data_IF_286213135032
#
_entry.id   IF_286213135032
#
_cell.length_a   1.000
_cell.length_b   1.000
_cell.length_c   1.000
_cell.angle_alpha   90.00
_cell.angle_beta   90.00
_cell.angle_gamma   90.00
#
_symmetry.space_group_name_H-M   'P 1'
#
loop_
_entity.id
_entity.type
_entity.pdbx_description
1 polymer ?
#
# COMPACT_ATOMS: atom_id res chain seq x y z
N UNK A 1 9.99 -9.51 6.84
CA UNK A 1 10.43 -8.38 6.01
C UNK A 1 11.04 -7.89 4.90
N UNK A 2 10.80 -7.63 3.40
CA UNK A 2 11.96 -7.95 2.47
C UNK A 2 11.79 -6.69 2.03
N UNK A 3 12.97 -6.25 3.15
CA UNK A 3 14.03 -4.78 2.38
C UNK A 3 14.99 -4.99 2.10
N UNK A 4 15.19 -6.22 1.63
CA UNK A 4 16.58 -6.96 1.32
C UNK A 4 17.88 -5.76 0.11
N UNK A 5 16.82 -5.47 -0.39
CA UNK A 5 17.24 -4.13 -1.82
C UNK A 5 17.82 -2.91 -0.90
N UNK A 6 17.27 -2.77 0.47
CA UNK A 6 17.41 -1.19 0.74
C UNK A 6 18.27 -1.39 2.14
N UNK A 7 18.13 -2.47 2.82
CA UNK A 7 19.43 -2.93 3.97
C UNK A 7 20.78 -3.57 3.63
N UNK A 8 21.09 -2.91 4.55
CA UNK A 8 22.71 -3.64 4.03
C UNK A 8 23.06 -4.62 4.93
N UNK A 9 22.38 -5.01 6.03
CA UNK A 9 23.13 -6.54 6.69
C UNK A 9 21.65 -6.99 7.23
N UNK A 10 21.61 -8.19 8.08
CA UNK A 10 20.77 -9.13 8.41
C UNK A 10 20.85 -8.02 10.29
N UNK A 11 20.35 -8.31 11.05
CA UNK A 11 20.30 -7.94 12.14
C UNK A 11 20.84 -8.20 13.31
N UNK A 12 21.82 -8.12 14.27
CA UNK A 12 22.47 -9.11 15.06
C UNK A 12 21.69 -10.42 15.17
N UNK A 13 22.25 -11.44 15.64
CA UNK A 13 21.30 -12.17 15.72
C UNK A 13 20.63 -13.33 14.67
N UNK A 14 20.38 -12.27 13.86
CA UNK A 14 19.23 -13.35 12.89
C UNK A 14 20.25 -13.50 11.73
N UNK A 15 21.35 -14.09 11.29
CA UNK A 15 22.21 -14.09 10.32
C UNK A 15 21.96 -15.12 9.31
N UNK A 16 21.18 -16.12 9.98
CA UNK A 16 20.65 -17.65 9.14
C UNK A 16 18.82 -17.49 9.73
N UNK A 17 18.26 -17.16 8.67
CA UNK A 17 16.72 -17.61 9.10
C UNK A 17 16.47 -18.83 9.09
N UNK A 18 15.43 -19.45 9.96
CA UNK A 18 15.23 -20.99 10.20
C UNK A 18 14.34 -21.34 9.08
N UNK A 19 13.23 -20.12 8.61
CA UNK A 19 12.69 -20.04 7.25
C UNK A 19 12.26 -19.35 7.22
N UNK A 20 11.82 -17.88 5.97
CA UNK A 20 11.39 -17.02 5.61
C UNK A 20 12.73 -15.91 5.19
N UNK A 21 12.04 -14.63 5.62
CA UNK A 21 13.17 -13.36 5.51
C UNK A 21 13.67 -13.40 6.36
N UNK A 22 15.25 -12.85 6.68
CA UNK A 22 15.89 -12.39 7.70
C UNK A 22 15.73 -10.93 8.34
N UNK A 23 15.36 -10.79 9.96
CA UNK A 23 15.59 -8.97 10.87
C UNK A 23 16.26 -8.44 10.15
N UNK A 24 15.99 -7.38 9.33
CA UNK A 24 16.90 -6.75 8.92
C UNK A 24 17.46 -5.31 9.51
N UNK A 25 18.75 -4.60 9.37
CA UNK A 25 19.08 -3.44 9.76
C UNK A 25 19.22 -2.32 9.10
N UNK A 26 18.55 -1.31 9.16
CA UNK A 26 18.03 -0.77 8.18
C UNK A 26 18.32 0.92 8.52
N UNK A 27 19.97 1.36 8.73
CA UNK A 27 20.20 2.83 9.40
C UNK A 27 19.77 3.87 8.33
N UNK A 28 19.77 3.60 6.83
CA UNK A 28 19.24 4.83 5.64
C UNK A 28 17.68 4.99 5.66
N UNK A 29 16.76 3.96 5.80
CA UNK A 29 15.70 3.86 5.81
C UNK A 29 15.33 4.52 7.73
N UNK A 30 16.13 4.17 8.42
CA UNK A 30 16.10 5.31 10.08
C UNK A 30 15.69 6.74 9.44
N UNK A 31 17.02 7.06 9.09
CA UNK A 31 17.16 8.10 8.67
C UNK A 31 15.65 8.77 7.97
N UNK A 32 15.93 8.21 6.73
CA UNK A 32 14.26 8.43 5.88
C UNK A 32 12.77 9.00 6.61
N UNK A 33 12.88 8.10 7.70
CA UNK A 33 11.50 7.73 8.00
C UNK A 33 12.05 9.48 9.46
N UNK A 34 12.52 9.41 9.84
CA UNK A 34 12.63 10.65 10.65
C UNK A 34 12.28 11.86 9.59
N UNK A 35 13.14 11.90 8.63
CA UNK A 35 13.65 13.06 7.82
C UNK A 35 12.19 13.21 6.82
N UNK A 36 11.40 12.48 6.75
CA UNK A 36 9.60 12.16 6.53
C UNK A 36 8.75 13.28 7.47
N UNK A 37 9.00 12.41 8.76
CA UNK A 37 8.22 12.99 9.90
C UNK A 37 8.37 14.11 10.31
N UNK A 38 9.94 14.94 10.06
CA UNK A 38 10.18 16.05 10.28
C UNK A 38 9.40 17.45 9.29
N UNK A 39 9.13 16.76 7.94
CA UNK A 39 8.67 17.49 7.17
C UNK A 39 6.83 17.43 7.07
N UNK A 40 6.56 16.81 8.38
CA UNK A 40 5.35 16.39 9.01
C UNK A 40 4.45 15.45 8.12
N UNK A 41 5.43 14.16 7.43
CA UNK A 41 4.53 13.19 6.66
C UNK A 41 4.38 12.10 7.69
N UNK A 42 3.36 11.16 7.95
CA UNK A 42 3.16 10.43 8.76
C UNK A 42 3.81 8.89 7.61
N UNK A 43 4.45 7.88 8.67
CA UNK A 43 5.00 7.07 7.88
C UNK A 43 4.77 5.50 8.67
N UNK A 44 3.73 4.98 8.04
CA UNK A 44 3.20 3.78 8.34
C UNK A 44 3.75 2.22 8.21
N UNK A 45 3.91 1.05 8.80
CA UNK A 45 4.36 -0.06 8.28
C UNK A 45 2.89 -0.83 7.67
N UNK A 46 3.28 -1.48 6.59
CA UNK A 46 2.08 -2.20 5.73
C UNK A 46 2.44 -3.73 6.35
N UNK A 47 1.43 -4.31 6.99
CA UNK A 47 1.86 -5.79 7.03
C UNK A 47 0.85 -6.65 6.30
N UNK A 48 1.58 -7.44 5.65
CA UNK A 48 0.96 -8.34 4.28
C UNK A 48 0.87 -9.61 4.63
N UNK A 49 -0.31 -10.56 4.27
CA UNK A 49 -0.30 -11.85 4.24
C UNK A 49 -0.41 -12.42 2.96
N UNK A 50 0.69 -13.04 2.52
CA UNK A 50 1.36 -13.41 1.88
C UNK A 50 0.91 -14.87 1.05
N UNK A 51 -0.61 -15.45 2.08
CA UNK A 51 -0.79 -16.88 1.94
C UNK A 51 -0.50 -17.91 3.18
N UNK A 52 -0.34 -19.01 2.63
CA UNK A 52 -0.31 -20.11 3.33
C UNK A 52 0.90 -19.97 4.42
N UNK A 53 1.84 -19.15 3.95
CA UNK A 53 3.31 -18.96 4.23
C UNK A 53 3.56 -17.78 5.63
N UNK A 54 2.53 -17.20 5.49
CA UNK A 54 2.33 -16.16 6.77
C UNK A 54 0.98 -16.54 7.37
N UNK A 55 0.02 -17.27 7.35
CA UNK A 55 -1.16 -17.47 8.29
C UNK A 55 -1.09 -17.25 9.15
N UNK A 56 -2.05 -17.09 10.16
CA UNK A 56 -1.97 -16.72 11.63
C UNK A 56 -2.97 -18.45 12.01
N UNK A 57 -2.59 -18.85 13.13
CA UNK A 57 -3.09 -20.37 13.17
C UNK A 57 -4.08 -20.26 14.14
N UNK A 58 -4.44 -19.13 14.90
CA UNK A 58 -5.37 -19.05 15.78
C UNK A 58 -5.39 -17.57 16.45
N UNK A 59 -6.18 -17.16 17.31
CA UNK A 59 -6.14 -16.58 18.28
C UNK A 59 -5.05 -15.47 18.82
N UNK A 60 -3.97 -16.39 19.52
CA UNK A 60 -3.14 -16.28 20.26
C UNK A 60 -2.06 -16.07 18.89
N UNK A 61 -1.44 -16.35 17.85
CA UNK A 61 -0.75 -15.64 17.28
C UNK A 61 -1.12 -14.31 16.23
N UNK A 62 -2.30 -14.11 16.13
CA UNK A 62 -2.75 -12.49 16.07
C UNK A 62 -2.20 -11.72 17.55
N UNK A 63 -2.36 -11.95 18.68
CA UNK A 63 -1.93 -11.05 19.96
C UNK A 63 -0.49 -11.07 19.60
N UNK A 64 0.50 -12.17 19.29
CA UNK A 64 2.27 -12.56 19.50
C UNK A 64 2.14 -11.75 18.31
N UNK A 65 1.13 -11.28 16.79
CA UNK A 65 2.13 -10.41 15.97
C UNK A 65 1.79 -9.40 16.35
N UNK A 66 0.92 -8.79 16.99
CA UNK A 66 0.18 -7.66 17.35
C UNK A 66 1.22 -6.96 18.28
N UNK A 67 2.01 -7.82 19.45
CA UNK A 67 3.12 -7.33 20.33
C UNK A 67 4.69 -6.99 19.46
N UNK A 68 4.54 -8.13 18.70
CA UNK A 68 5.80 -8.12 17.47
C UNK A 68 6.02 -6.80 16.80
N UNK A 69 4.91 -6.22 16.21
CA UNK A 69 4.85 -4.66 15.58
C UNK A 69 5.08 -3.77 16.34
N UNK A 70 4.35 -3.93 17.66
CA UNK A 70 4.53 -2.36 18.43
C UNK A 70 5.42 -2.30 18.88
N UNK A 71 6.51 -3.47 19.32
CA UNK A 71 7.93 -3.65 19.57
C UNK A 71 9.07 -3.53 19.25
N UNK A 72 8.39 -3.56 17.83
CA UNK A 72 9.91 -3.44 16.89
C UNK A 72 9.60 -2.17 16.04
N UNK A 73 8.57 -1.40 15.75
CA UNK A 73 8.04 -0.36 14.91
C UNK A 73 7.57 0.70 15.68
N UNK A 74 7.08 0.56 16.67
CA UNK A 74 6.32 1.34 17.19
C UNK A 74 6.76 2.13 18.95
N UNK A 75 5.64 2.08 19.81
CA UNK A 75 6.07 2.52 21.18
C UNK A 75 6.54 1.44 21.81
N UNK A 76 6.62 0.34 21.58
CA UNK A 76 7.17 -0.72 22.63
C UNK A 76 8.74 -1.38 22.41
N UNK A 77 9.38 -1.93 23.14
CA UNK A 77 10.78 -2.32 22.91
C UNK A 77 11.34 -3.96 22.47
N UNK A 78 12.37 -3.59 21.74
CA UNK A 78 12.73 -5.22 21.07
C UNK A 78 13.77 -5.00 20.13
N UNK A 79 13.48 -5.96 19.47
CA UNK A 79 14.70 -5.62 18.01
C UNK A 79 14.29 -5.10 16.97
N UNK A 80 14.70 -3.45 17.01
CA UNK A 80 13.91 -2.60 16.00
C UNK A 80 14.80 -2.06 14.95
N UNK A 81 14.07 -2.69 13.39
CA UNK A 81 15.13 -2.48 12.27
C UNK A 81 15.02 -1.40 12.01
N UNK A 82 14.16 -0.44 12.13
CA UNK A 82 14.95 1.25 12.23
C UNK A 82 15.18 2.27 12.83
N UNK A 83 16.02 1.37 13.92
CA UNK A 83 16.90 1.54 14.76
C UNK A 83 16.32 2.25 16.30
N UNK A 84 16.44 3.50 16.38
CA UNK A 84 15.24 4.72 17.19
C UNK A 84 14.06 5.65 16.69
N UNK A 85 14.28 5.35 15.26
CA UNK A 85 12.97 5.64 14.57
C UNK A 85 11.52 5.03 14.94
N UNK A 86 10.23 5.63 15.31
CA UNK A 86 9.20 5.10 15.99
C UNK A 86 8.18 5.45 14.77
N UNK A 87 7.58 4.75 13.83
CA UNK A 87 6.43 4.78 12.89
C UNK A 87 5.36 5.33 13.45
N UNK A 88 4.86 6.14 12.59
CA UNK A 88 3.42 6.69 12.78
C UNK A 88 1.91 5.62 12.66
N UNK A 89 2.44 4.25 12.36
CA UNK A 89 1.27 3.20 12.54
C UNK A 89 1.54 2.00 11.64
N UNK A 90 0.35 1.03 11.43
CA UNK A 90 0.46 0.03 10.74
C UNK A 90 -0.78 -0.17 9.72
N UNK A 91 -0.54 -0.22 8.57
CA UNK A 91 -1.64 -0.80 7.75
C UNK A 91 -1.64 -2.58 7.23
N UNK A 92 -2.86 -3.08 7.20
CA UNK A 92 -3.34 -3.82 7.56
C UNK A 92 -3.34 -4.80 5.98
N UNK A 93 -2.91 -5.11 5.64
CA UNK A 93 -3.18 -6.17 4.28
C UNK A 93 -2.96 -7.07 3.60
N UNK A 94 -4.56 -7.99 3.79
CA UNK A 94 -5.05 -9.11 3.94
C UNK A 94 -5.09 -9.54 2.55
N UNK A 95 -4.40 -10.76 1.99
CA UNK A 95 -4.47 -11.02 0.61
C UNK A 95 -5.30 -12.25 0.11
N UNK A 96 -5.54 -12.79 1.12
CA UNK A 96 -6.36 -13.85 1.46
C UNK A 96 -7.62 -13.88 1.60
N UNK A 97 -8.04 -15.08 1.95
CA UNK A 97 -9.67 -15.24 2.59
C UNK A 97 -9.39 -15.37 4.25
N UNK A 98 -8.57 -16.03 4.72
CA UNK A 98 -8.10 -16.55 5.80
C UNK A 98 -8.32 -14.86 6.75
N UNK A 99 -9.16 -15.39 8.15
CA UNK A 99 -9.80 -14.67 8.55
C UNK A 99 -9.06 -14.84 10.43
N UNK A 100 -8.67 -16.26 10.62
CA UNK A 100 -8.07 -16.36 11.67
C UNK A 100 -7.17 -15.23 12.58
N UNK A 101 -7.04 -15.04 13.26
CA UNK A 101 -5.70 -14.39 14.54
C UNK A 101 -6.19 -12.81 14.09
N UNK A 102 -6.90 -12.33 13.10
CA UNK A 102 -6.96 -11.00 12.63
C UNK A 102 -7.84 -9.42 13.61
N UNK A 103 -8.54 -10.50 14.35
CA UNK A 103 -9.30 -10.04 15.05
C UNK A 103 -8.99 -9.66 16.56
N UNK A 104 -8.29 -10.35 17.08
CA UNK A 104 -7.09 -10.35 18.07
C UNK A 104 -5.87 -9.72 17.69
N UNK A 105 -5.75 -9.65 16.66
CA UNK A 105 -4.56 -8.57 16.13
C UNK A 105 -4.82 -7.26 16.16
N UNK A 106 -5.64 -7.01 15.51
CA UNK A 106 -6.27 -5.27 15.50
C UNK A 106 -6.68 -5.04 16.66
N UNK A 107 -7.60 -5.70 17.93
CA UNK A 107 -7.86 -5.21 19.13
C UNK A 107 -6.51 -4.92 19.92
N UNK A 108 -5.69 -5.84 19.50
CA UNK A 108 -4.33 -5.77 20.46
C UNK A 108 -3.51 -4.78 20.49
N UNK A 109 -3.54 -4.40 18.96
CA UNK A 109 -3.17 -3.28 18.20
C UNK A 109 -3.58 -2.16 18.82
N UNK A 110 -4.99 -1.80 18.60
CA UNK A 110 -5.17 -0.76 19.20
C UNK A 110 -5.74 -0.58 20.35
N UNK A 111 -5.51 -1.46 21.53
CA UNK A 111 -5.26 -1.19 22.86
C UNK A 111 -3.88 -0.67 23.06
N UNK A 112 -2.93 -1.73 22.47
CA UNK A 112 -1.70 -1.06 22.74
C UNK A 112 -1.10 0.26 22.37
N UNK A 113 -1.68 0.95 21.31
CA UNK A 113 -1.69 2.56 20.26
C UNK A 113 -2.43 2.96 21.16
N UNK A 114 -3.90 3.04 22.05
CA UNK A 114 -4.85 3.96 23.07
C UNK A 114 -3.73 3.72 24.71
N UNK A 115 -3.00 3.01 24.68
CA UNK A 115 -1.89 2.59 26.10
C UNK A 115 -1.10 3.53 25.89
N UNK A 116 -0.73 4.35 24.94
CA UNK A 116 0.62 5.19 25.06
C UNK A 116 0.16 6.65 24.93
N UNK A 117 -0.03 7.08 25.91
CA UNK A 117 -0.75 8.24 25.88
C UNK A 117 0.24 9.58 25.21
N UNK A 118 1.19 9.17 24.94
CA UNK A 118 2.63 9.83 24.33
C UNK A 118 2.67 10.61 23.07
N UNK A 119 1.77 9.45 22.14
CA UNK A 119 2.16 9.67 20.64
C UNK A 119 0.46 9.16 20.50
N UNK A 120 -0.11 9.83 19.06
CA UNK A 120 -1.35 9.00 18.11
C UNK A 120 -0.84 8.19 17.14
N UNK A 121 -1.32 6.87 16.92
CA UNK A 121 -0.66 5.97 15.67
C UNK A 121 -1.97 5.47 15.09
N UNK A 122 -1.73 5.50 14.35
CA UNK A 122 -2.64 5.12 12.74
C UNK A 122 -2.73 3.39 12.43
N UNK A 123 -4.20 3.27 12.50
CA UNK A 123 -4.33 1.58 12.29
C UNK A 123 -5.08 1.70 11.24
N UNK A 124 -4.72 1.09 9.69
CA UNK A 124 -5.36 1.27 8.87
C UNK A 124 -5.56 -0.07 7.97
N UNK A 125 -6.20 -0.29 7.22
CA UNK A 125 -6.63 -1.29 6.43
C UNK A 125 -6.67 -1.04 4.78
N UNK A 126 -5.78 -2.28 4.18
CA UNK A 126 -5.73 -2.15 2.09
C UNK A 126 -6.61 -3.44 2.44
N UNK A 127 -8.18 -3.19 2.19
CA UNK A 127 -9.13 -4.11 1.36
C UNK A 127 -9.60 -4.17 0.24
N UNK A 128 -9.34 -5.38 -0.18
CA UNK A 128 -10.13 -5.98 -1.58
C UNK A 128 -11.21 -5.21 -2.21
N UNK A 129 -11.63 -4.05 -2.30
CA UNK A 129 -12.77 -4.09 -3.23
C UNK A 129 -14.01 -4.75 -3.49
N UNK A 130 -14.02 -6.52 -3.62
CA UNK A 130 -14.83 -6.64 -3.71
C UNK A 130 -16.16 -6.44 -2.24
N UNK A 131 -17.35 -6.70 -2.98
CA UNK A 131 -18.50 -6.35 -1.61
C UNK A 131 -19.37 -8.07 -2.13
N UNK A 132 -19.06 -8.55 -0.63
CA UNK A 132 -18.47 -8.25 0.79
C UNK A 132 -17.16 -8.32 0.49
N UNK A 133 -16.68 -7.91 1.58
CA UNK A 133 -14.96 -8.04 1.14
C UNK A 133 -14.85 -8.83 2.97
N UNK A 134 -14.07 -10.07 2.42
CA UNK A 134 -13.50 -10.79 3.74
C UNK A 134 -13.33 -10.88 5.08
N UNK A 135 -12.25 -9.64 4.89
CA UNK A 135 -11.62 -9.18 6.23
C UNK A 135 -11.63 -8.43 7.22
N UNK A 136 -11.64 -7.12 6.10
CA UNK A 136 -11.32 -5.58 6.58
C UNK A 136 -12.68 -4.94 6.40
N UNK A 137 -13.37 -4.87 5.17
CA UNK A 137 -14.40 -4.24 4.56
C UNK A 137 -16.23 -4.66 4.99
N UNK A 138 -17.06 -4.36 4.28
CA UNK A 138 -18.20 -4.94 4.45
C UNK A 138 -18.24 -6.09 4.91
N UNK A 139 -18.57 -6.82 5.89
CA UNK A 139 -18.71 -8.01 6.09
C UNK A 139 -20.54 -8.45 5.86
N UNK A 140 -20.56 -10.02 5.29
CA UNK A 140 -21.93 -10.10 5.88
C UNK A 140 -22.20 -10.30 6.91
N UNK A 141 -23.72 -9.66 7.75
CA UNK A 141 -24.11 -9.74 8.89
C UNK A 141 -23.73 -11.22 9.36
N UNK A 142 -23.46 -11.20 11.01
CA UNK A 142 -23.06 -12.01 11.86
C UNK A 142 -21.75 -12.58 12.20
N UNK A 143 -20.84 -11.91 11.88
CA UNK A 143 -19.56 -12.31 11.90
C UNK A 143 -19.08 -11.73 13.13
N UNK A 144 -17.75 -12.42 14.15
CA UNK A 144 -17.00 -11.40 15.52
C UNK A 144 -16.54 -10.03 14.93
N UNK A 145 -16.43 -9.63 13.28
CA UNK A 145 -15.94 -8.89 12.96
C UNK A 145 -16.69 -7.31 12.55
N UNK A 146 -17.69 -7.36 12.83
CA UNK A 146 -18.49 -5.82 12.60
C UNK A 146 -18.35 -4.57 13.43
N UNK A 147 -17.50 -4.65 14.68
CA UNK A 147 -16.97 -4.26 15.44
C UNK A 147 -15.26 -3.73 14.91
N UNK A 148 -14.68 -4.53 14.14
CA UNK A 148 -13.19 -4.45 13.63
C UNK A 148 -13.08 -3.43 12.67
N UNK A 149 -13.78 -3.10 11.89
CA UNK A 149 -14.16 -1.69 11.18
C UNK A 149 -13.55 -0.78 11.65
N UNK A 150 -14.39 -0.38 13.18
CA UNK A 150 -14.01 0.93 13.88
C UNK A 150 -13.24 1.20 14.40
N UNK A 151 -12.26 -0.19 14.78
CA UNK A 151 -10.72 0.55 14.88
C UNK A 151 -9.75 1.01 13.69
N UNK A 152 -9.91 1.19 12.56
CA UNK A 152 -9.79 1.81 12.08
C UNK A 152 -9.54 2.96 11.98
N UNK A 153 -8.76 3.68 11.61
CA UNK A 153 -8.71 5.27 11.05
C UNK A 153 -8.99 5.78 9.69
N UNK A 154 -8.59 4.81 8.98
CA UNK A 154 -9.21 4.31 7.23
C UNK A 154 -9.25 3.27 6.89
N UNK A 155 -10.35 3.20 5.75
CA UNK A 155 -9.72 1.92 4.97
C UNK A 155 -9.55 2.66 3.36
N UNK A 156 -8.70 1.73 2.91
CA UNK A 156 -8.05 2.01 1.70
C UNK A 156 -8.79 0.60 0.67
N UNK A 157 -9.63 0.99 -0.67
CA UNK A 157 -10.78 0.46 -0.72
C UNK A 157 -9.96 0.08 -2.07
N UNK A 158 -9.22 -1.02 -2.19
CA UNK A 158 -8.05 -1.28 -3.47
C UNK A 158 -8.89 -1.68 -4.56
N UNK A 159 -8.96 -0.69 -5.65
CA UNK A 159 -9.48 -0.82 -6.65
C UNK A 159 -8.99 -1.37 -7.59
N UNK A 160 -8.05 -2.42 -7.77
CA UNK A 160 -7.05 -3.02 -8.67
C UNK A 160 -7.47 -4.48 -8.29
N UNK A 161 -6.98 -5.10 -10.03
CA UNK A 161 -6.83 -6.22 -10.06
C UNK A 161 -8.33 -7.27 -9.73
N UNK A 162 -9.48 -6.88 -9.86
CA UNK A 162 -10.88 -7.24 -9.24
C UNK A 162 -11.59 -6.61 -10.11
N UNK A 163 -12.35 -7.50 -11.36
CA UNK A 163 -13.27 -6.95 -12.41
C UNK A 163 -14.63 -5.92 -11.77
N UNK A 164 -14.93 -6.58 -10.48
CA UNK A 164 -15.98 -5.31 -9.85
C UNK A 164 -15.91 -4.16 -9.75
N UNK A 165 -14.35 -4.00 -9.52
CA UNK A 165 -13.98 -2.17 -9.41
C UNK A 165 -13.13 -1.64 -10.05
N UNK A 166 -12.80 -2.21 -11.58
CA UNK A 166 -11.98 -1.96 -11.82
C UNK A 166 -12.31 -0.12 -12.79
N UNK A 167 -11.71 0.88 -13.39
CA UNK A 167 -11.93 1.73 -14.39
C UNK A 167 -12.32 1.46 -15.84
N UNK A 168 -12.79 0.48 -15.96
CA UNK A 168 -12.96 0.53 -16.79
C UNK A 168 -14.29 0.13 -17.49
N UNK A 169 -14.76 -0.22 -16.65
CA UNK A 169 -16.34 -0.17 -16.08
C UNK A 169 -16.82 0.71 -15.17
N UNK A 170 -16.67 1.94 -15.74
CA UNK A 170 -17.04 3.20 -14.89
C UNK A 170 -17.70 3.11 -13.72
N UNK A 171 -19.43 2.36 -14.34
CA UNK A 171 -20.53 2.30 -13.62
C UNK A 171 -20.30 1.42 -12.57
N UNK A 172 -19.76 0.08 -12.74
CA UNK A 172 -19.52 -1.27 -11.81
C UNK A 172 -18.98 -0.33 -10.90
N UNK A 173 -17.48 0.48 -10.73
CA UNK A 173 -16.89 1.28 -10.00
C UNK A 173 -17.54 1.77 -9.32
N UNK A 174 -17.91 2.67 -9.94
CA UNK A 174 -18.96 3.88 -8.87
C UNK A 174 -20.02 2.74 -8.09
N UNK A 175 -20.76 2.17 -8.15
CA UNK A 175 -21.73 1.22 -7.62
C UNK A 175 -21.26 0.28 -6.90
N UNK A 176 -20.09 -0.06 -6.94
CA UNK A 176 -19.16 -0.64 -5.99
C UNK A 176 -18.80 -0.06 -4.71
N UNK A 177 -18.18 0.95 -5.27
CA UNK A 177 -18.12 2.04 -4.28
C UNK A 177 -18.95 2.75 -3.56
N UNK A 178 -20.32 2.91 -4.52
CA UNK A 178 -21.03 3.63 -3.35
C UNK A 178 -21.65 2.62 -2.20
N UNK A 179 -21.71 1.54 -2.65
CA UNK A 179 -22.09 -0.01 -1.32
C UNK A 179 -21.08 0.15 -0.38
N UNK A 180 -20.07 0.57 -0.87
CA UNK A 180 -18.75 0.66 0.16
C UNK A 180 -19.24 1.91 1.23
N UNK A 181 -19.47 3.18 0.54
CA UNK A 181 -19.63 4.33 1.04
C UNK A 181 -20.81 4.36 2.27
N UNK A 182 -22.18 3.71 1.53
CA UNK A 182 -23.30 3.38 2.25
C UNK A 182 -22.93 2.64 3.71
N UNK A 183 -22.05 1.77 3.52
CA UNK A 183 -21.96 0.81 4.48
C UNK A 183 -21.05 1.53 5.33
N UNK A 184 -19.84 2.53 5.36
CA UNK A 184 -18.78 3.00 6.11
C UNK A 184 -19.65 4.15 6.71
N UNK A 185 -20.58 4.72 5.66
CA UNK A 185 -20.96 6.20 6.52
C UNK A 185 -21.33 5.81 7.55
N UNK A 186 -22.53 5.22 8.06
CA UNK A 186 -22.95 4.82 9.74
C UNK A 186 -21.80 4.47 10.45
N UNK A 187 -20.92 3.67 9.94
CA UNK A 187 -19.53 3.84 11.14
C UNK A 187 -18.45 4.66 11.62
N UNK A 188 -19.10 5.80 10.59
CA UNK A 188 -17.88 6.83 10.31
C UNK A 188 -16.35 6.54 10.32
N UNK A 189 -16.36 5.69 9.35
CA UNK A 189 -15.03 5.19 8.81
C UNK A 189 -14.55 6.04 7.27
N UNK A 190 -14.05 6.73 7.26
CA UNK A 190 -12.90 7.10 6.01
C UNK A 190 -12.58 5.95 5.22
N UNK A 191 -13.09 6.04 4.07
CA UNK A 191 -12.68 5.35 2.99
C UNK A 191 -11.43 6.02 1.50
N UNK A 192 -10.55 5.74 1.44
CA UNK A 192 -9.72 5.80 0.72
C UNK A 192 -9.96 4.90 -0.72
N UNK A 193 -9.92 5.65 -1.97
CA UNK A 193 -10.28 4.67 -3.15
C UNK A 193 -8.01 4.29 -3.58
N UNK A 194 -8.01 3.00 -3.34
CA UNK A 194 -6.85 2.45 -3.67
C UNK A 194 -6.40 2.35 -5.45
N UNK A 195 -5.78 3.14 -6.00
CA UNK A 195 -5.24 3.18 -7.64
C UNK A 195 -3.93 2.08 -7.66
N UNK A 196 -4.20 1.88 -9.11
CA UNK A 196 -2.60 2.05 -9.58
C UNK A 196 -2.02 3.97 -9.88
N UNK A 197 -0.74 3.24 -9.16
CA UNK A 197 -0.09 4.30 -9.65
C UNK A 197 0.64 5.11 -11.57
N UNK A 198 0.42 3.94 -11.81
CA UNK A 198 0.79 3.75 -13.86
C UNK A 198 0.23 3.07 -14.44
N UNK A 199 -0.01 2.79 -15.67
CA UNK A 199 -0.36 1.98 -16.50
C UNK A 199 0.57 0.31 -15.82
N UNK A 200 1.52 0.43 -15.53
CA UNK A 200 1.90 -0.76 -15.69
C UNK A 200 1.99 -1.41 -14.19
N UNK A 201 1.61 -1.06 -13.36
CA UNK A 201 1.61 -2.04 -12.14
C UNK A 201 -0.21 -1.46 -11.83
N UNK A 202 -1.13 -1.79 -12.73
CA UNK A 202 -2.18 -2.19 -12.65
C UNK A 202 -2.75 -3.54 -13.81
N UNK A 203 -3.86 -3.89 -13.35
CA UNK A 203 -4.14 -4.50 -14.40
C UNK A 203 -5.10 -3.68 -15.51
N UNK A 204 -5.11 -4.14 -16.75
CA UNK A 204 -5.84 -3.45 -17.88
C UNK A 204 -7.12 -2.90 -17.15
N UNK A 205 -7.27 -1.20 -17.87
CA UNK A 205 -8.66 -0.81 -17.25
C UNK A 205 -8.68 -0.44 -15.29
N UNK A 206 -7.41 -0.90 -14.81
CA UNK A 206 -7.65 -0.10 -13.03
C UNK A 206 -7.02 1.53 -13.49
N UNK A 207 -5.83 1.42 -13.90
CA UNK A 207 -5.52 2.78 -14.18
C UNK A 207 -6.58 4.17 -14.19
N UNK A 208 -6.82 4.92 -13.91
CA UNK A 208 -7.48 6.32 -14.31
C UNK A 208 -6.55 7.36 -14.93
N UNK A 209 -7.15 7.55 -15.87
CA UNK A 209 -6.23 8.30 -16.99
C UNK A 209 -6.46 9.45 -16.45
N UNK A 210 -5.21 10.91 -16.51
CA UNK A 210 -5.23 12.09 -16.14
C UNK A 210 -6.65 12.79 -16.81
N UNK A 211 -6.97 12.54 -18.04
CA UNK A 211 -8.13 13.13 -18.50
C UNK A 211 -9.52 12.60 -18.16
N UNK A 212 -9.62 11.36 -17.21
CA UNK A 212 -10.36 10.65 -16.57
C UNK A 212 -10.88 11.59 -14.72
N UNK A 213 -9.23 11.39 -14.53
CA UNK A 213 -9.03 11.84 -13.11
C UNK A 213 -10.10 12.95 -12.45
N UNK A 214 -9.99 14.15 -13.18
CA UNK A 214 -11.18 14.93 -12.95
C UNK A 214 -12.60 14.66 -12.68
N UNK A 215 -13.24 14.00 -13.66
CA UNK A 215 -14.82 13.49 -13.53
C UNK A 215 -14.96 12.43 -12.54
N UNK A 216 -13.67 11.78 -12.16
CA UNK A 216 -13.99 10.36 -11.20
C UNK A 216 -13.77 11.22 -10.21
N UNK A 217 -12.29 12.56 -9.31
CA UNK A 217 -12.38 12.98 -8.15
C UNK A 217 -13.47 13.84 -7.82
N UNK A 218 -14.18 14.22 -8.92
CA UNK A 218 -15.47 15.40 -8.71
C UNK A 218 -16.76 14.13 -8.09
N UNK A 219 -16.74 12.86 -8.54
CA UNK A 219 -18.00 12.08 -8.50
C UNK A 219 -17.69 11.39 -6.80
N UNK A 220 -16.43 11.05 -7.35
CA UNK A 220 -16.04 10.26 -5.19
C UNK A 220 -15.91 11.19 -4.47
N UNK A 221 -15.72 12.47 -4.76
CA UNK A 221 -15.90 13.68 -3.96
C UNK A 221 -16.92 13.60 -3.45
N UNK A 222 -18.42 13.93 -3.75
CA UNK A 222 -20.06 14.06 -3.24
C UNK A 222 -20.09 12.43 -2.94
N UNK A 223 -19.58 11.15 -2.61
CA UNK A 223 -19.96 10.14 -2.15
C UNK A 223 -19.62 10.28 -0.30
N UNK A 224 -20.61 10.00 0.46
CA UNK A 224 -20.24 10.57 2.13
C UNK A 224 -19.16 10.06 2.64
N UNK A 225 -18.57 8.58 2.41
CA UNK A 225 -17.51 8.03 3.37
C UNK A 225 -16.02 8.16 2.12
N UNK A 226 -15.90 8.81 1.36
CA UNK A 226 -14.87 9.28 0.51
C UNK A 226 -13.74 10.16 1.39
N UNK A 227 -12.89 9.88 1.24
CA UNK A 227 -11.80 10.44 2.17
C UNK A 227 -10.30 10.76 1.53
N UNK A 228 -9.66 10.35 0.35
CA UNK A 228 -8.61 10.53 -0.49
C UNK A 228 -8.50 9.43 -1.51
N UNK A 229 -7.71 9.67 -1.68
CA UNK A 229 -6.73 8.38 -3.04
C UNK A 229 -5.30 7.78 -1.85
N UNK A 230 -5.34 6.30 -2.33
CA UNK A 230 -3.92 5.62 -1.89
C UNK A 230 -3.56 5.18 -3.17
N UNK A 231 -2.36 5.34 -3.38
CA UNK A 231 -1.47 4.86 -4.56
C UNK A 231 -0.73 3.91 -4.04
N UNK A 232 -0.48 2.64 -5.57
CA UNK A 232 0.22 1.65 -5.52
C UNK A 232 0.97 1.30 -6.76
N UNK A 233 2.36 2.16 -6.69
CA UNK A 233 3.42 2.62 -5.63
C UNK A 233 3.86 3.61 -5.89
N UNK A 234 5.07 3.86 -5.17
CA UNK A 234 5.71 4.78 -5.38
C UNK A 234 6.77 4.85 -6.12
N UNK A 235 7.78 3.82 -6.47
CA UNK A 235 8.41 3.81 -7.87
C UNK A 235 7.68 4.18 -9.23
N UNK A 236 6.88 3.32 -8.92
CA UNK A 236 5.52 3.38 -10.38
C UNK A 236 4.93 5.01 -10.35
N UNK A 237 4.58 5.18 -9.17
CA UNK A 237 4.13 6.99 -9.32
C UNK A 237 5.46 7.94 -9.73
N UNK A 238 6.72 8.05 -9.41
CA UNK A 238 7.76 8.44 -9.22
C UNK A 238 8.19 8.15 -10.84
N UNK A 239 7.92 7.63 -11.27
CA UNK A 239 8.11 7.17 -12.94
C UNK A 239 7.04 7.79 -13.54
N UNK A 240 5.96 8.08 -13.31
CA UNK A 240 4.39 7.97 -14.13
C UNK A 240 4.32 9.90 -14.22
N UNK A 241 4.72 10.59 -14.89
CA UNK A 241 5.26 11.59 -15.50
C UNK A 241 4.02 11.89 -16.87
N UNK A 242 2.55 11.70 -16.38
CA UNK A 242 1.96 11.70 -17.59
C UNK A 242 1.50 12.70 -18.53
N UNK A 243 1.81 13.86 -17.58
CA UNK A 243 1.44 15.27 -18.82
C UNK A 243 2.82 15.79 -19.60
N UNK A 244 2.59 15.95 -20.80
CA UNK A 244 3.91 16.69 -21.06
C UNK A 244 4.07 18.13 -21.24
N UNK A 245 3.09 18.87 -20.46
CA UNK A 245 3.29 20.33 -20.65
C UNK A 245 3.38 20.63 -19.29
N UNK A 246 3.43 20.29 -17.91
CA UNK A 246 3.32 19.86 -16.73
C UNK A 246 4.73 19.55 -16.13
N UNK A 247 5.73 19.20 -16.83
CA UNK A 247 6.50 18.31 -16.80
C UNK A 247 8.09 17.64 -15.70
N UNK A 248 7.05 17.98 -14.50
CA UNK A 248 7.51 17.96 -13.06
C UNK A 248 6.58 17.46 -12.34
N UNK A 249 5.63 16.69 -13.12
CA UNK A 249 4.10 16.34 -11.73
C UNK A 249 4.10 14.71 -12.17
N UNK A 250 3.93 14.12 -10.63
CA UNK A 250 3.64 13.08 -10.77
C UNK A 250 2.00 12.71 -10.95
N UNK A 251 1.70 11.30 -10.86
CA UNK A 251 0.35 11.04 -11.08
C UNK A 251 -0.62 11.20 -9.90
N UNK A 252 0.84 11.03 -8.75
CA UNK A 252 0.23 11.32 -7.23
C UNK A 252 0.29 12.99 -7.26
N UNK A 253 1.05 13.83 -7.32
CA UNK A 253 0.99 15.24 -7.26
C UNK A 253 0.11 15.72 -8.31
N UNK A 254 -0.81 15.35 -9.32
CA UNK A 254 -1.79 15.82 -10.22
C UNK A 254 -2.48 15.40 -9.26
N UNK A 255 -3.16 14.45 -8.63
CA UNK A 255 -4.09 14.03 -8.15
C UNK A 255 -4.33 14.89 -6.55
N UNK A 256 -2.71 15.11 -5.69
CA UNK A 256 -2.48 16.15 -4.61
C UNK A 256 -3.33 17.41 -4.81
N UNK A 257 -2.61 17.91 -5.83
CA UNK A 257 -3.08 19.50 -6.45
C UNK A 257 -4.91 19.42 -6.35
N UNK A 258 -5.30 18.47 -7.61
CA UNK A 258 -7.08 18.62 -7.72
C UNK A 258 -7.17 18.57 -6.13
N UNK A 259 -7.18 17.14 -5.86
CA UNK A 259 -7.58 17.30 -4.07
C UNK A 259 -8.10 18.59 -3.27
N UNK A 260 -6.54 18.84 -3.01
CA UNK A 260 -6.25 20.01 -1.81
C UNK A 260 -7.09 21.46 -2.80
N UNK A 261 -6.76 21.76 -3.76
CA UNK A 261 -7.38 22.77 -4.08
C UNK A 261 -9.13 22.82 -4.36
N UNK A 262 -9.84 21.42 -4.46
CA UNK A 262 -10.97 21.05 -5.13
C UNK A 262 -11.53 21.61 -6.24
N UNK A 263 -10.05 21.72 -7.36
CA UNK A 263 -10.23 22.00 -8.30
C UNK A 263 -9.47 20.69 -9.64
N UNK A 264 -11.22 20.03 -10.12
CA UNK A 264 -11.00 18.80 -10.63
C UNK A 264 -10.53 19.22 -12.07
N UNK A 265 -9.91 20.14 -12.49
CA UNK A 265 -9.12 20.44 -13.32
C UNK A 265 -8.14 20.27 -13.87
N UNK A 266 -7.27 19.83 -14.80
CA UNK A 266 -5.97 19.68 -14.94
C UNK A 266 -5.93 20.52 -16.85
N UNK A 267 -4.66 21.41 -17.19
CA UNK A 267 -4.16 20.98 -18.54
C UNK A 267 -3.50 20.03 -18.56
N UNK A 268 -3.72 19.11 -19.14
CA UNK A 268 -2.55 17.78 -18.94
C UNK A 268 -2.33 17.51 -20.69
N UNK A 269 -1.64 17.92 -21.60
CA UNK A 269 -1.61 16.86 -23.06
C UNK A 269 -0.93 15.45 -22.35
N UNK A 270 -1.48 14.71 -22.18
CA UNK A 270 -1.37 13.04 -22.14
C UNK A 270 0.00 13.10 -22.91
N UNK A 271 0.93 12.49 -22.64
CA UNK A 271 2.16 11.74 -23.28
C UNK A 271 1.22 10.32 -23.87
N UNK A 272 1.80 9.86 -25.28
CA UNK A 272 0.72 8.75 -25.64
C UNK A 272 1.96 7.51 -25.50
N UNK A 273 1.44 6.92 -24.39
CA UNK A 273 1.83 5.32 -23.87
C UNK A 273 1.69 4.52 -25.14
N UNK A 274 2.80 4.02 -25.82
CA UNK A 274 2.60 3.12 -27.37
C UNK A 274 2.43 1.81 -26.23
N UNK A 275 1.34 1.17 -26.04
CA UNK A 275 1.53 -0.17 -26.25
C UNK A 275 2.06 -1.07 -26.55
N UNK A 276 3.66 -0.98 -26.73
CA UNK A 276 4.19 -2.00 -27.80
C UNK A 276 4.32 -3.10 -26.27
N UNK A 277 3.86 -4.41 -25.78
CA UNK A 277 3.47 -5.14 -25.63
C UNK A 277 4.09 -6.25 -26.15
N UNK A 278 5.50 -6.48 -26.76
CA UNK A 278 5.99 -7.26 -27.71
C UNK A 278 5.35 -8.40 -27.26
N UNK A 279 4.61 -9.13 -28.69
CA UNK A 279 3.77 -10.79 -28.55
C UNK A 279 4.83 -11.54 -28.20
N UNK A 280 4.81 -12.87 -27.13
CA UNK A 280 5.54 -13.44 -26.86
C UNK A 280 5.65 -14.58 -28.37
N UNK A 281 7.33 -14.42 -28.90
CA UNK A 281 7.80 -15.31 -29.97
C UNK A 281 7.52 -16.43 -29.58
N UNK A 282 6.49 -17.20 -30.47
CA UNK A 282 6.41 -18.59 -30.12
C UNK A 282 7.57 -19.14 -30.91
N UNK A 283 8.51 -19.76 -29.68
CA UNK A 283 10.07 -20.79 -30.05
C UNK A 283 9.38 -21.81 -29.81
N UNK A 284 9.47 -22.72 -30.86
CA UNK A 284 9.16 -24.27 -29.91
C UNK A 284 10.60 -24.67 -29.87
N UNK A 285 10.38 -25.42 -28.76
CA UNK A 285 11.40 -26.10 -27.60
C UNK A 285 11.90 -27.09 -28.19
N UNK A 286 13.05 -27.52 -28.38
CA UNK A 286 13.47 -28.71 -28.35
C UNK A 286 15.08 -28.59 -28.39
N UNK A 287 15.75 -29.86 -27.25
CA UNK A 287 17.20 -30.00 -26.89
C UNK A 287 18.05 -28.81 -26.36
N UNK A 288 18.50 -29.21 -24.98
CA UNK A 288 19.58 -29.48 -24.54
C UNK A 288 21.20 -28.72 -24.96
N UNK A 289 21.17 -28.20 -23.70
CA UNK A 289 22.74 -27.84 -23.60
C UNK A 289 23.29 -26.53 -22.48
N UNK A 290 23.70 -26.37 -21.48
CA UNK A 290 24.61 -25.60 -20.56
C UNK A 290 25.63 -25.65 -21.09
N UNK A 291 26.17 -24.04 -21.63
CA UNK A 291 27.62 -23.41 -21.00
C UNK A 291 27.07 -21.91 -20.26
N UNK A 292 28.54 -22.38 -19.21
CA UNK A 292 28.70 -20.74 -18.31
C UNK A 292 29.55 -19.96 -19.09
N UNK A 293 29.34 -18.55 -19.05
CA UNK A 293 30.03 -18.17 -19.30
C UNK A 293 29.43 -15.68 -19.22
N UNK A 294 30.21 -15.52 -17.87
CA UNK A 294 30.91 -13.75 -18.34
C UNK A 294 29.62 -13.06 -18.35
N UNK A 295 28.79 -12.36 -17.19
CA UNK A 295 28.20 -10.82 -16.80
C UNK A 295 29.05 -9.89 -17.07
N UNK A 296 29.51 -9.07 -18.13
CA UNK A 296 30.24 -7.90 -18.21
C UNK A 296 29.61 -6.91 -17.09
N UNK A 297 30.92 -6.48 -16.18
CA UNK A 297 29.91 -5.44 -15.51
C UNK A 297 30.08 -3.85 -15.71
N UNK A 298 29.45 -3.39 -16.74
CA UNK A 298 29.99 -2.16 -16.86
C UNK A 298 28.76 -0.70 -16.13
N UNK A 299 29.88 -0.27 -15.24
CA UNK A 299 30.24 0.12 -14.22
C UNK A 299 29.06 1.62 -14.73
N UNK A 300 28.01 2.49 -14.15
CA UNK A 300 27.79 3.36 -14.15
C UNK A 300 27.32 4.04 -12.88
N UNK A 301 28.88 4.72 -12.86
CA UNK A 301 29.16 5.43 -11.92
C UNK A 301 27.82 6.89 -11.60
N UNK A 302 26.95 6.76 -10.97
CA UNK A 302 26.14 8.49 -10.82
C UNK A 302 25.73 8.35 -9.32
N UNK A 303 25.69 9.71 -9.12
CA UNK A 303 25.42 10.67 -8.03
C UNK A 303 24.25 10.66 -7.17
N UNK A 304 24.65 10.21 -5.48
CA UNK A 304 24.30 10.97 -4.81
C UNK A 304 22.82 11.42 -4.71
N UNK A 305 21.80 10.87 -5.21
CA UNK A 305 20.28 11.66 -4.85
C UNK A 305 19.44 10.86 -5.64
N UNK A 306 19.49 9.22 -5.75
CA UNK A 306 18.93 8.13 -6.60
C UNK A 306 18.50 7.28 -5.67
N UNK A 307 17.49 7.15 -4.99
CA UNK A 307 16.84 5.74 -4.13
C UNK A 307 15.45 5.61 -4.16
N UNK A 308 14.94 4.74 -5.55
CA UNK A 308 13.87 4.50 -5.67
C UNK A 308 12.94 3.68 -4.58
N UNK A 309 11.77 3.96 -3.76
CA UNK A 309 11.51 3.46 -2.47
C UNK A 309 10.52 2.58 -3.13
N UNK A 310 10.40 1.24 -2.76
CA UNK A 310 9.27 0.23 -2.53
C UNK A 310 8.98 0.51 -0.99
N UNK A 311 7.99 1.27 -0.52
CA UNK A 311 7.71 1.56 0.30
C UNK A 311 6.08 1.84 0.16
N UNK A 312 4.74 1.41 0.63
CA UNK A 312 3.86 1.55 0.91
C UNK A 312 4.09 2.97 1.96
N UNK A 313 4.56 4.10 1.54
CA UNK A 313 4.60 5.54 1.94
C UNK A 313 3.02 5.80 1.99
N UNK A 314 2.46 5.58 2.61
CA UNK A 314 0.78 6.72 2.57
C UNK A 314 0.82 8.19 3.16
N UNK A 315 2.14 8.88 2.46
CA UNK A 315 2.07 10.13 2.81
C UNK A 315 0.09 10.54 3.12
N UNK A 316 0.27 10.88 4.30
CA UNK A 316 -0.74 11.89 4.72
C UNK A 316 -0.12 13.27 4.21
N UNK A 317 -0.65 13.38 3.42
CA UNK A 317 -0.31 15.01 2.70
C UNK A 317 -1.25 15.80 3.43
N UNK A 318 -1.70 16.48 4.59
CA UNK A 318 -2.10 17.28 5.09
C UNK A 318 -1.43 18.50 5.07
#
# INVERSE_FOLDING_TARGET
MDLSIHCSSPYPGFTKPASGYTLLKCPDIENDIKQCQSLGKKIIISVVNLGSTTSMKNEQDGENVANMIWNSFLGGSGNRPFGSAILDGVDLWNRDNQKIGYLSLVNKLRALMNADSSRKYLLTASARCSYPEPTFGPQVAGLPFTEVPKSFDYISFHAMSTPECTFQNKDLFYQTFEKWSDWAHPLGIPIYVGLPASISNGAPGDYITVGNLGSALSRLSNLTSFSGITLWEFSADYQNLPCSNTKELSYGQIIYQMMSEKKYTITCTEVETTNTRSKPRSTTNSGNGIPSSALETSRFSYSISELAFSFFIVAFLK
#
